data_IF_856215490042
#
_entry.id   IF_856215490042
#
_cell.length_a   1.000
_cell.length_b   1.000
_cell.length_c   1.000
_cell.angle_alpha   90.00
_cell.angle_beta   90.00
_cell.angle_gamma   90.00
#
_symmetry.space_group_name_H-M   'P 1'
#
loop_
_entity.id
_entity.type
_entity.pdbx_description
1 polymer ?
#
# COMPACT_ATOMS: atom_id res chain seq x y z
N UNK A 1 -85.67 7.39 -34.06
CA UNK A 1 -84.65 6.29 -34.17
C UNK A 1 -83.24 7.09 -33.64
N UNK A 2 -83.35 6.59 -32.35
CA UNK A 2 -81.80 6.95 -31.16
C UNK A 2 -80.91 6.27 -30.51
N UNK A 3 -80.19 5.92 -31.70
CA UNK A 3 -79.34 4.76 -31.63
C UNK A 3 -78.52 5.47 -30.18
N UNK A 4 -78.29 4.99 -29.11
CA UNK A 4 -77.55 5.77 -28.33
C UNK A 4 -76.54 4.18 -27.95
N UNK A 5 -75.49 5.09 -28.40
CA UNK A 5 -73.80 4.19 -27.83
C UNK A 5 -73.51 4.21 -26.92
N UNK A 6 -73.30 2.86 -26.11
CA UNK A 6 -72.61 2.50 -24.85
C UNK A 6 -71.25 2.84 -24.45
N UNK A 7 -70.75 3.90 -23.76
CA UNK A 7 -68.94 4.33 -23.45
C UNK A 7 -68.75 3.18 -22.80
N UNK A 8 -67.42 2.58 -22.57
CA UNK A 8 -67.52 1.75 -21.84
C UNK A 8 -66.48 2.32 -20.50
N UNK A 9 -66.65 2.22 -19.61
CA UNK A 9 -66.22 2.89 -18.17
C UNK A 9 -64.91 1.76 -18.37
N UNK A 10 -64.18 3.07 -17.80
CA UNK A 10 -62.29 2.57 -17.96
C UNK A 10 -62.17 2.53 -16.53
N UNK A 11 -61.60 0.81 -16.25
CA UNK A 11 -61.07 0.47 -15.11
C UNK A 11 -60.33 0.50 -14.26
N UNK A 12 -61.13 0.08 -12.76
CA UNK A 12 -60.86 0.94 -11.48
C UNK A 12 -59.85 -0.21 -11.40
N UNK A 13 -59.18 -1.40 -12.04
CA UNK A 13 -58.17 -2.75 -11.39
C UNK A 13 -57.03 -2.28 -11.36
N UNK A 14 -56.34 -1.41 -12.60
CA UNK A 14 -55.17 -0.71 -12.78
C UNK A 14 -54.65 -0.05 -11.33
N UNK A 15 -55.01 0.96 -10.60
CA UNK A 15 -54.87 1.86 -9.99
C UNK A 15 -54.62 1.01 -8.15
N UNK A 16 -55.38 -0.07 -8.24
CA UNK A 16 -55.69 -0.90 -7.08
C UNK A 16 -54.06 -1.91 -7.05
N UNK A 17 -53.73 -2.39 -8.16
CA UNK A 17 -52.44 -3.08 -8.50
C UNK A 17 -51.29 -2.34 -8.23
N UNK A 18 -51.49 -1.17 -9.19
CA UNK A 18 -50.11 -0.28 -8.46
C UNK A 18 -50.34 0.37 -7.19
N UNK A 19 -51.06 0.66 -6.52
CA UNK A 19 -50.82 0.56 -4.63
C UNK A 19 -50.46 -0.69 -3.98
N UNK A 20 -50.34 -1.94 -4.60
CA UNK A 20 -50.55 -2.52 -4.04
C UNK A 20 -48.77 -3.15 -4.35
N UNK A 21 -48.41 -2.72 -5.33
CA UNK A 21 -46.83 -3.08 -5.60
C UNK A 21 -45.95 -1.56 -4.72
N UNK A 22 -46.48 -0.53 -4.82
CA UNK A 22 -45.66 0.39 -4.10
C UNK A 22 -45.53 -0.11 -2.12
N UNK A 23 -46.79 -0.28 -1.50
CA UNK A 23 -47.01 -0.94 -0.67
C UNK A 23 -46.00 -2.00 -0.29
N UNK A 24 -46.01 -3.17 -1.22
CA UNK A 24 -44.94 -4.19 -1.17
C UNK A 24 -43.42 -3.88 -1.31
N UNK A 25 -43.09 -2.87 -2.45
CA UNK A 25 -41.50 -2.16 -2.01
C UNK A 25 -41.34 -1.23 -0.99
N UNK A 26 -42.49 -0.77 -0.35
CA UNK A 26 -42.43 0.32 1.08
C UNK A 26 -42.07 -0.60 2.03
N UNK A 27 -42.71 -2.03 2.08
CA UNK A 27 -42.24 -2.86 3.17
C UNK A 27 -41.30 -3.70 3.29
N UNK A 28 -40.71 -4.12 1.62
CA UNK A 28 -39.47 -4.60 1.16
C UNK A 28 -38.13 -3.35 1.94
N UNK A 29 -38.68 -2.45 1.38
CA UNK A 29 -37.05 -1.19 1.97
C UNK A 29 -37.84 -0.94 3.46
N UNK A 30 -38.64 -0.90 4.26
CA UNK A 30 -38.43 -0.48 5.49
C UNK A 30 -37.87 -2.44 6.39
N UNK A 31 -38.28 -3.63 5.74
CA UNK A 31 -37.30 -4.68 6.28
C UNK A 31 -36.01 -4.94 5.98
N UNK A 32 -35.74 -4.46 4.72
CA UNK A 32 -34.40 -4.11 4.07
C UNK A 32 -33.70 -3.04 5.16
N UNK A 33 -34.19 -2.09 5.67
CA UNK A 33 -33.37 -1.55 6.94
C UNK A 33 -33.37 -2.06 8.18
N UNK A 34 -33.93 -2.19 8.55
CA UNK A 34 -33.74 -3.12 9.52
C UNK A 34 -32.60 -4.40 9.63
N UNK A 35 -32.55 -4.48 8.37
CA UNK A 35 -31.14 -5.69 8.48
C UNK A 35 -29.94 -4.82 8.50
N UNK A 36 -29.73 -4.22 8.57
CA UNK A 36 -28.78 -3.48 8.21
C UNK A 36 -28.16 -2.56 9.54
N UNK A 37 -29.00 -2.48 10.53
CA UNK A 37 -28.85 -2.21 12.02
C UNK A 37 -28.50 -3.25 13.21
N UNK A 38 -27.66 -4.65 12.93
CA UNK A 38 -27.67 -6.02 13.57
C UNK A 38 -26.53 -5.89 13.91
N UNK A 39 -25.53 -5.20 14.84
CA UNK A 39 -24.45 -5.75 15.58
C UNK A 39 -23.33 -5.32 15.62
N UNK A 40 -22.23 -4.68 16.50
CA UNK A 40 -21.69 -4.80 17.18
C UNK A 40 -21.92 -5.73 17.87
N UNK A 41 -21.44 -7.37 18.21
CA UNK A 41 -21.60 -8.21 19.24
C UNK A 41 -21.45 -9.74 18.17
N UNK A 42 -20.37 -10.17 18.37
CA UNK A 42 -20.09 -11.88 18.94
C UNK A 42 -21.11 -12.54 17.77
N UNK A 43 -20.13 -12.83 16.57
CA UNK A 43 -20.59 -13.73 15.63
C UNK A 43 -19.39 -14.34 14.43
N UNK A 44 -18.68 -15.53 15.26
CA UNK A 44 -18.13 -16.28 14.58
C UNK A 44 -18.33 -16.58 13.12
N UNK A 45 -17.91 -16.02 11.68
CA UNK A 45 -18.31 -16.61 10.43
C UNK A 45 -17.39 -18.48 10.53
N UNK A 46 -18.37 -19.26 10.77
CA UNK A 46 -17.75 -20.31 10.34
C UNK A 46 -18.61 -20.43 8.85
N UNK A 47 -17.76 -19.52 8.05
CA UNK A 47 -17.85 -20.32 6.47
C UNK A 47 -16.31 -19.36 5.80
N UNK A 48 -15.36 -20.44 5.59
CA UNK A 48 -14.10 -20.22 4.10
C UNK A 48 -14.17 -18.76 3.62
N UNK A 49 -13.22 -17.90 4.35
CA UNK A 49 -12.66 -16.45 3.68
C UNK A 49 -11.71 -16.80 3.46
N UNK A 50 -11.19 -17.59 2.56
CA UNK A 50 -9.88 -17.93 2.50
C UNK A 50 -8.95 -16.47 1.49
N UNK A 51 -9.23 -15.58 1.48
CA UNK A 51 -8.85 -14.32 1.53
C UNK A 51 -8.46 -13.51 2.66
N UNK A 52 -8.46 -14.53 3.81
CA UNK A 52 -7.92 -14.05 5.09
C UNK A 52 -6.72 -14.79 5.43
N UNK A 53 -6.39 -15.74 5.05
CA UNK A 53 -5.34 -16.39 4.87
C UNK A 53 -3.66 -16.51 4.43
N UNK A 54 -3.74 -15.02 4.74
CA UNK A 54 -2.31 -14.34 4.35
C UNK A 54 -2.26 -12.97 4.99
N UNK A 55 -2.89 -12.43 6.03
CA UNK A 55 -2.38 -11.38 6.91
C UNK A 55 -1.61 -11.54 8.12
N UNK A 56 -0.71 -11.50 7.98
CA UNK A 56 0.05 -11.97 9.39
C UNK A 56 -0.39 -11.21 10.59
N UNK A 57 -0.55 -12.29 11.44
CA UNK A 57 -0.97 -11.53 12.80
C UNK A 57 -0.08 -10.26 13.02
N UNK A 58 -1.33 -9.21 13.54
CA UNK A 58 -0.88 -8.08 13.67
C UNK A 58 -0.19 -7.68 14.95
N UNK A 59 1.16 -7.84 14.23
CA UNK A 59 2.37 -7.41 15.32
C UNK A 59 2.34 -6.13 15.96
N UNK A 60 2.69 -5.78 16.75
CA UNK A 60 2.14 -4.08 17.24
C UNK A 60 3.84 -3.54 16.81
N UNK A 61 3.30 -2.71 16.04
CA UNK A 61 4.63 -1.75 15.54
C UNK A 61 5.24 -0.63 16.58
N UNK A 62 6.26 -0.55 16.54
CA UNK A 62 6.50 0.50 17.37
C UNK A 62 5.65 1.57 17.15
N UNK A 63 5.19 2.95 17.84
CA UNK A 63 4.66 3.92 17.80
C UNK A 63 6.38 5.07 16.61
N UNK A 64 5.79 5.92 15.95
CA UNK A 64 6.41 6.65 14.70
C UNK A 64 7.28 7.67 15.63
N UNK A 65 8.47 7.89 15.63
CA UNK A 65 9.26 9.38 15.94
C UNK A 65 9.29 10.30 15.22
N UNK A 66 9.59 11.16 15.97
CA UNK A 66 9.28 12.60 15.49
C UNK A 66 10.29 12.51 14.28
N UNK A 67 9.74 13.28 13.07
CA UNK A 67 11.19 13.24 11.51
C UNK A 67 12.21 13.69 12.37
N UNK A 68 13.37 13.51 11.84
CA UNK A 68 14.86 14.34 11.42
C UNK A 68 15.06 15.80 10.77
N UNK A 69 16.05 15.95 11.28
CA UNK A 69 16.50 17.48 9.89
C UNK A 69 17.11 16.51 8.56
N UNK A 70 16.88 17.18 7.39
CA UNK A 70 17.38 16.96 6.40
C UNK A 70 19.12 16.49 6.68
N UNK A 71 19.27 15.58 6.28
CA UNK A 71 20.78 15.05 5.93
C UNK A 71 20.87 13.45 4.84
N UNK A 72 22.16 13.68 4.46
CA UNK A 72 22.03 12.56 2.94
C UNK A 72 22.48 11.25 3.34
N UNK A 73 21.82 10.30 3.20
CA UNK A 73 22.02 8.69 3.17
C UNK A 73 23.51 8.29 2.70
N UNK A 74 24.17 7.92 3.32
CA UNK A 74 25.71 7.36 2.93
C UNK A 74 24.92 5.75 2.48
N UNK A 75 24.63 5.02 3.94
CA UNK A 75 24.35 3.62 3.65
C UNK A 75 23.11 3.14 4.09
N UNK A 76 22.71 1.75 3.60
CA UNK A 76 21.69 1.12 4.02
C UNK A 76 21.94 0.13 4.67
N UNK A 77 21.32 -0.37 5.74
CA UNK A 77 22.09 -1.65 6.47
C UNK A 77 20.56 -2.22 7.08
N UNK A 78 20.31 -3.50 6.75
CA UNK A 78 19.17 -4.65 7.07
C UNK A 78 20.14 -5.43 7.40
N UNK A 79 20.05 -5.51 8.64
CA UNK A 79 20.43 -6.73 9.52
C UNK A 79 20.25 -7.79 9.51
N UNK A 80 18.88 -7.99 9.23
CA UNK A 80 18.10 -9.53 9.17
C UNK A 80 18.31 -9.88 7.77
N UNK A 81 18.73 -9.10 6.91
CA UNK A 81 19.54 -9.59 5.76
C UNK A 81 20.97 -9.80 5.31
N UNK A 82 21.60 -9.19 6.55
CA UNK A 82 23.31 -8.89 6.47
C UNK A 82 23.79 -8.15 5.39
N UNK A 83 22.39 -7.37 4.82
CA UNK A 83 22.76 -6.08 4.01
C UNK A 83 23.20 -4.94 4.45
N UNK A 84 24.57 -4.78 3.76
CA UNK A 84 25.67 -3.51 4.09
C UNK A 84 25.82 -2.32 2.99
N UNK A 85 24.91 -1.43 2.43
CA UNK A 85 24.76 -1.06 0.85
C UNK A 85 25.14 0.46 0.76
N UNK A 86 26.34 0.96 0.32
CA UNK A 86 26.07 2.41 -0.16
C UNK A 86 25.02 2.91 -0.72
N UNK A 87 24.85 4.44 -0.35
CA UNK A 87 23.73 4.60 -1.27
C UNK A 87 24.29 5.44 -1.67
N UNK A 88 23.73 5.74 -3.17
CA UNK A 88 24.02 6.26 -4.43
C UNK A 88 22.95 7.61 -4.92
N UNK A 89 22.98 9.02 -5.14
CA UNK A 89 21.74 9.53 -5.45
C UNK A 89 21.54 9.45 -6.85
N UNK A 90 20.11 9.13 -6.69
CA UNK A 90 19.48 8.65 -8.39
C UNK A 90 18.17 9.79 -8.77
N UNK A 91 18.37 9.98 -9.83
CA UNK A 91 17.15 10.65 -11.07
C UNK A 91 15.73 10.05 -10.96
N UNK A 92 15.31 10.24 -11.88
CA UNK A 92 13.95 9.81 -12.66
C UNK A 92 14.31 8.86 -14.04
N UNK A 93 13.98 7.95 -14.52
CA UNK A 93 14.38 7.63 -15.56
C UNK A 93 13.08 8.00 -16.79
N UNK A 94 13.07 7.63 -17.95
CA UNK A 94 11.94 8.21 -18.85
C UNK A 94 10.47 8.04 -18.60
N UNK A 95 10.03 6.80 -17.59
CA UNK A 95 8.79 6.23 -17.32
C UNK A 95 8.36 7.25 -15.82
N UNK A 96 9.56 8.22 -15.03
CA UNK A 96 9.08 8.23 -13.92
C UNK A 96 9.28 7.67 -13.26
N UNK A 97 9.66 6.49 -13.39
CA UNK A 97 10.33 5.51 -12.00
C UNK A 97 11.63 6.01 -11.11
N UNK A 98 12.37 5.77 -9.93
CA UNK A 98 13.15 5.76 -9.55
C UNK A 98 14.57 5.48 -10.08
N UNK A 99 15.37 6.03 -11.47
CA UNK A 99 16.34 5.64 -11.89
C UNK A 99 17.58 4.48 -10.58
N UNK A 100 17.23 3.09 -10.91
CA UNK A 100 18.22 1.97 -10.30
C UNK A 100 19.97 2.46 -10.40
N UNK A 101 20.82 2.05 -9.52
CA UNK A 101 21.99 2.15 -9.50
C UNK A 101 22.28 1.74 -10.84
N UNK A 102 23.57 1.78 -11.41
CA UNK A 102 24.08 0.73 -12.51
C UNK A 102 24.22 -0.69 -12.25
N UNK A 103 24.38 -1.61 -13.62
CA UNK A 103 24.95 -3.10 -12.99
C UNK A 103 25.74 -3.23 -12.91
N UNK A 104 26.98 -2.53 -12.80
CA UNK A 104 28.10 -2.31 -12.46
C UNK A 104 28.39 -2.57 -10.92
N UNK A 105 27.42 -2.00 -10.78
CA UNK A 105 27.58 -1.94 -8.69
C UNK A 105 26.32 -2.15 -8.27
N UNK A 106 26.00 -3.51 -8.44
CA UNK A 106 24.79 -4.34 -7.92
C UNK A 106 24.92 -4.52 -6.38
N UNK A 107 25.69 -4.35 -5.46
CA UNK A 107 25.67 -3.92 -4.18
C UNK A 107 25.32 -2.26 -3.35
N UNK A 108 24.84 -2.05 -4.70
CA UNK A 108 24.43 -0.08 -4.49
C UNK A 108 22.84 0.11 -4.51
N UNK A 109 22.66 0.95 -3.33
CA UNK A 109 21.28 1.07 -3.48
C UNK A 109 21.00 2.32 -4.02
N UNK A 110 20.00 3.19 -4.78
CA UNK A 110 19.56 4.26 -5.01
C UNK A 110 18.73 5.27 -4.03
N UNK A 111 19.02 6.20 -4.47
CA UNK A 111 17.90 7.24 -3.62
C UNK A 111 17.50 8.05 -4.50
N UNK A 112 16.05 8.27 -4.40
CA UNK A 112 15.58 9.49 -5.30
C UNK A 112 16.07 10.67 -4.37
N UNK A 113 16.87 11.60 -4.94
CA UNK A 113 17.82 12.84 -4.72
C UNK A 113 16.79 14.24 -4.36
N UNK A 114 15.83 13.92 -5.76
CA UNK A 114 14.95 15.18 -5.38
C UNK A 114 13.72 15.11 -4.48
N UNK A 115 13.73 13.50 -4.02
CA UNK A 115 12.98 13.54 -2.92
C UNK A 115 12.84 13.97 -1.38
N UNK A 116 12.33 13.28 -0.23
CA UNK A 116 12.44 13.02 0.85
C UNK A 116 13.45 12.72 1.25
N UNK A 117 14.69 13.30 2.07
CA UNK A 117 15.98 12.56 2.68
C UNK A 117 15.55 11.62 4.04
N UNK A 118 16.10 10.23 3.93
CA UNK A 118 15.66 9.58 4.82
C UNK A 118 15.50 10.39 6.36
N UNK A 119 14.38 10.02 7.42
CA UNK A 119 14.11 10.63 8.22
C UNK A 119 13.73 11.71 8.61
N UNK A 120 13.26 12.52 7.45
CA UNK A 120 12.73 13.91 7.30
C UNK A 120 11.28 13.33 6.69
N UNK A 121 10.44 14.90 7.06
CA UNK A 121 8.90 14.71 6.41
C UNK A 121 8.73 14.17 4.96
N UNK A 122 8.15 13.09 4.74
CA UNK A 122 7.62 12.71 3.47
C UNK A 122 8.08 11.01 3.41
N UNK A 123 8.36 10.64 1.79
CA UNK A 123 8.35 9.42 1.80
C UNK A 123 10.03 9.67 0.87
N UNK A 124 10.84 9.18 1.90
CA UNK A 124 12.10 8.48 1.11
C UNK A 124 12.03 7.56 0.19
N UNK A 125 12.69 7.25 -1.32
CA UNK A 125 12.15 6.21 -2.08
C UNK A 125 13.63 5.63 -2.54
N UNK A 126 14.04 4.38 -2.30
CA UNK A 126 15.49 3.89 -2.40
C UNK A 126 15.47 3.04 -3.13
N UNK A 127 15.89 2.60 -4.51
CA UNK A 127 15.73 1.18 -5.09
C UNK A 127 17.15 0.55 -5.58
N UNK A 128 16.81 -0.63 -5.74
CA UNK A 128 18.12 -1.38 -5.42
C UNK A 128 17.55 -2.57 -7.11
N UNK A 129 18.70 -3.72 -7.54
CA UNK A 129 18.95 -4.87 -8.06
C UNK A 129 18.37 -5.82 -6.90
N UNK A 130 17.07 -6.87 -7.91
CA UNK A 130 17.32 -8.05 -7.35
C UNK A 130 18.38 -9.06 -7.81
N UNK A 131 18.80 -8.57 -9.08
CA UNK A 131 20.23 -9.32 -9.42
C UNK A 131 21.09 -8.96 -10.85
N UNK A 132 22.03 -9.24 -11.03
CA UNK A 132 22.20 -8.54 -12.50
C UNK A 132 22.77 -9.67 -13.30
N UNK A 133 22.05 -10.56 -14.19
CA UNK A 133 22.45 -11.40 -14.69
C UNK A 133 22.13 -12.78 -14.21
N UNK A 134 23.07 -13.47 -13.73
CA UNK A 134 23.46 -14.73 -13.29
C UNK A 134 23.82 -14.44 -11.54
N UNK A 135 24.25 -13.16 -11.25
CA UNK A 135 24.53 -13.07 -9.93
C UNK A 135 23.26 -12.20 -9.20
N UNK A 136 22.98 -12.47 -7.42
CA UNK A 136 22.34 -12.06 -6.34
C UNK A 136 22.78 -10.40 -6.85
N UNK A 137 22.26 -9.72 -6.54
CA UNK A 137 22.44 -7.72 -5.89
C UNK A 137 21.39 -7.42 -4.64
N UNK A 138 21.89 -6.34 -4.08
CA UNK A 138 21.28 -5.72 -3.21
C UNK A 138 20.43 -6.16 -2.25
N UNK A 139 19.16 -6.27 -3.38
CA UNK A 139 18.33 -6.34 -2.97
C UNK A 139 17.40 -7.94 -2.95
N UNK A 140 18.45 -8.94 -3.71
CA UNK A 140 17.90 -10.28 -3.95
C UNK A 140 16.71 -11.02 -2.45
N UNK A 141 17.29 -11.03 -1.69
CA UNK A 141 16.43 -11.44 -0.42
C UNK A 141 15.09 -10.26 0.29
N UNK A 142 15.24 -8.77 -0.42
CA UNK A 142 14.65 -8.11 0.24
C UNK A 142 13.01 -8.22 0.36
N UNK A 143 12.47 -9.40 -0.29
CA UNK A 143 10.83 -9.71 -0.30
C UNK A 143 10.87 -10.73 1.18
N UNK A 144 11.81 -11.25 1.60
CA UNK A 144 12.08 -12.23 3.08
C UNK A 144 11.87 -11.42 4.32
N UNK A 145 11.75 -10.24 4.12
CA UNK A 145 11.24 -8.77 5.15
C UNK A 145 10.22 -9.12 5.53
N UNK A 146 9.75 -9.20 7.13
CA UNK A 146 8.66 -9.11 7.97
C UNK A 146 8.03 -8.22 8.47
N UNK A 147 7.28 -7.89 8.89
CA UNK A 147 6.88 -6.72 9.80
C UNK A 147 7.39 -6.50 11.04
N UNK A 148 7.65 -5.25 11.56
CA UNK A 148 8.75 -5.46 12.67
C UNK A 148 10.10 -5.55 13.02
N UNK A 149 10.14 -5.77 11.33
CA UNK A 149 12.08 -5.60 11.05
C UNK A 149 12.40 -4.45 10.97
N UNK A 150 14.13 -4.44 10.98
CA UNK A 150 14.52 -2.84 11.16
C UNK A 150 15.52 -2.79 9.96
N UNK A 151 15.17 -1.11 9.19
CA UNK A 151 15.66 -1.10 8.63
C UNK A 151 16.17 0.28 9.25
N UNK A 152 18.17 0.29 8.52
CA UNK A 152 18.47 1.56 8.95
C UNK A 152 19.55 2.37 8.11
N UNK A 153 19.26 3.38 8.10
CA UNK A 153 19.94 4.29 6.71
C UNK A 153 20.97 5.58 7.59
N UNK A 154 22.25 5.32 7.11
CA UNK A 154 23.21 6.23 8.32
C UNK A 154 23.47 7.27 7.36
N UNK A 155 23.69 8.61 8.02
CA UNK A 155 23.28 9.69 7.45
C UNK A 155 24.69 10.24 7.50
N UNK A 156 25.07 11.16 6.54
CA UNK A 156 26.39 12.37 6.47
C UNK A 156 26.69 12.82 7.63
N UNK A 157 25.71 13.03 8.38
CA UNK A 157 25.89 14.13 9.60
C UNK A 157 26.03 12.68 10.97
N UNK A 158 26.26 11.72 10.60
CA UNK A 158 26.34 10.45 11.81
C UNK A 158 25.53 10.18 12.15
N UNK A 159 24.11 10.39 12.40
CA UNK A 159 22.94 10.49 12.87
C UNK A 159 22.67 9.08 11.82
N UNK A 160 21.74 7.78 12.71
CA UNK A 160 21.31 6.58 11.88
C UNK A 160 19.60 7.21 12.46
N UNK A 161 19.28 6.83 10.95
CA UNK A 161 17.53 6.81 10.99
C UNK A 161 17.56 5.60 10.97
N UNK A 162 16.01 5.08 12.05
CA UNK A 162 16.06 3.81 12.31
C UNK A 162 14.31 3.25 11.85
N UNK A 163 13.89 2.72 10.88
CA UNK A 163 12.95 2.75 10.42
C UNK A 163 12.26 1.20 10.54
N UNK A 164 11.08 1.27 10.93
CA UNK A 164 10.86 -0.50 11.05
C UNK A 164 9.49 -0.77 9.94
N UNK A 165 9.87 -2.02 9.64
CA UNK A 165 8.96 -2.72 8.27
C UNK A 165 8.02 -2.42 8.74
N UNK A 166 6.72 -1.96 7.98
CA UNK A 166 5.18 -1.92 8.34
C UNK A 166 4.92 -2.94 7.39
N UNK A 167 4.87 -3.13 6.18
CA UNK A 167 4.45 -4.25 5.04
C UNK A 167 5.41 -4.46 3.80
N UNK A 168 5.35 -5.54 3.26
CA UNK A 168 5.96 -6.07 2.46
C UNK A 168 5.03 -6.48 1.15
N UNK A 169 5.09 -6.13 -0.24
CA UNK A 169 4.52 -5.93 -1.02
C UNK A 169 4.86 -7.02 -2.23
N UNK A 170 4.35 -7.97 -2.80
CA UNK A 170 4.94 -8.33 -3.94
C UNK A 170 3.88 -8.03 -5.29
N UNK A 171 4.32 -7.05 -6.18
CA UNK A 171 3.33 -6.73 -7.07
C UNK A 171 3.71 -7.15 -8.31
N UNK A 172 3.10 -7.29 -9.32
CA UNK A 172 3.27 -7.60 -11.16
C UNK A 172 3.58 -6.72 -12.09
N UNK A 173 4.63 -6.66 -12.48
CA UNK A 173 4.62 -5.29 -12.87
C UNK A 173 3.61 -4.73 -13.83
N UNK A 174 2.57 -5.37 -14.27
CA UNK A 174 1.43 -4.92 -15.06
C UNK A 174 0.55 -3.57 -14.13
N UNK A 175 0.98 -4.20 -12.97
CA UNK A 175 0.34 -3.17 -11.78
C UNK A 175 0.57 -2.48 -11.04
N UNK A 176 1.93 -2.11 -11.81
CA UNK A 176 2.80 -1.11 -11.05
C UNK A 176 2.46 0.70 -11.15
N UNK A 177 1.53 1.26 -10.17
CA UNK A 177 1.38 2.38 -10.20
C UNK A 177 2.47 2.96 -9.28
N UNK A 178 3.34 3.97 -10.16
CA UNK A 178 3.82 5.04 -9.39
C UNK A 178 3.69 5.95 -8.54
N UNK A 179 2.66 6.62 -8.18
CA UNK A 179 1.71 6.97 -7.68
C UNK A 179 1.39 6.34 -6.27
N UNK A 180 0.96 5.23 -6.08
CA UNK A 180 0.32 4.33 -5.48
C UNK A 180 2.05 4.04 -4.44
N UNK A 181 3.01 3.45 -5.43
CA UNK A 181 4.11 2.92 -4.50
C UNK A 181 5.01 4.29 -4.25
N UNK A 182 5.03 5.26 -4.63
CA UNK A 182 5.88 6.31 -4.28
C UNK A 182 4.63 7.50 -3.23
N UNK A 183 3.60 7.47 -3.20
CA UNK A 183 3.26 8.05 -2.25
C UNK A 183 3.03 8.45 -1.21
N UNK A 184 2.72 9.64 -0.18
CA UNK A 184 2.79 9.14 1.05
C UNK A 184 1.86 8.70 1.72
N UNK A 185 1.94 7.26 2.76
CA UNK A 185 0.92 6.48 3.12
C UNK A 185 -0.03 7.75 4.73
N UNK A 186 1.16 8.67 5.30
CA UNK A 186 0.51 9.23 6.38
C UNK A 186 1.12 10.56 5.92
N UNK A 187 0.49 11.75 6.46
CA UNK A 187 1.14 13.21 6.44
C UNK A 187 1.83 13.02 7.94
N UNK A 188 2.93 13.94 7.11
CA UNK A 188 3.84 14.63 8.54
C UNK A 188 4.80 13.41 9.40
N UNK A 189 4.77 12.10 8.71
CA UNK A 189 5.75 11.30 9.02
C UNK A 189 7.00 11.20 8.17
N UNK A 190 8.02 10.60 9.24
CA UNK A 190 9.10 9.83 8.12
C UNK A 190 8.58 8.54 7.41
N UNK A 191 8.85 8.49 6.03
CA UNK A 191 8.67 6.94 5.33
C UNK A 191 9.93 6.92 4.91
N UNK A 192 10.25 5.33 4.58
CA UNK A 192 10.80 4.76 3.82
C UNK A 192 10.52 3.75 2.70
N UNK A 193 10.66 3.70 1.85
CA UNK A 193 10.51 2.55 0.78
C UNK A 193 11.34 2.24 -0.25
N UNK A 194 12.11 0.79 0.38
CA UNK A 194 12.89 0.16 -0.88
C UNK A 194 12.12 -0.26 -1.73
N UNK A 195 12.26 -0.25 -2.80
CA UNK A 195 11.62 -0.93 -4.36
C UNK A 195 12.73 -1.82 -4.77
N UNK A 196 11.88 -2.87 -5.66
CA UNK A 196 13.37 -3.57 -6.41
C UNK A 196 13.23 -2.88 -7.67
N UNK A 197 14.12 -2.79 -8.37
CA UNK A 197 14.47 -2.24 -9.85
C UNK A 197 15.27 -3.66 -10.68
N UNK A 198 14.48 -3.31 -12.19
CA UNK A 198 15.28 -4.23 -12.49
C UNK A 198 14.62 -5.55 -12.68
N UNK A 199 13.81 -6.55 -12.12
CA UNK A 199 13.35 -7.57 -12.07
C UNK A 199 12.40 -8.20 -13.34
N UNK A 200 12.32 -8.68 -14.02
CA UNK A 200 11.38 -9.73 -14.97
C UNK A 200 10.12 -9.69 -14.44
N UNK A 201 9.29 -10.19 -13.41
CA UNK A 201 8.18 -10.51 -13.27
C UNK A 201 7.27 -9.96 -12.23
N UNK A 202 8.43 -9.60 -11.25
CA UNK A 202 7.26 -8.74 -10.26
C UNK A 202 8.24 -7.87 -9.63
N UNK A 203 7.59 -6.89 -9.18
CA UNK A 203 8.30 -5.80 -7.99
C UNK A 203 7.96 -5.93 -6.65
N UNK A 204 9.26 -5.82 -5.84
CA UNK A 204 8.59 -5.84 -4.40
C UNK A 204 8.70 -4.42 -4.26
N UNK A 205 7.82 -4.24 -2.92
CA UNK A 205 7.62 -2.36 -2.22
C UNK A 205 7.35 -3.13 -0.69
N UNK A 206 8.49 -3.00 -0.04
CA UNK A 206 9.10 -2.60 1.04
C UNK A 206 8.13 -1.27 1.70
N UNK A 207 7.22 -1.24 2.89
CA UNK A 207 7.17 0.04 3.37
C UNK A 207 7.53 0.25 4.59
N UNK A 208 8.31 1.24 5.16
CA UNK A 208 8.65 1.29 6.36
C UNK A 208 8.56 2.72 7.27
N UNK A 209 8.30 2.49 8.54
CA UNK A 209 8.04 4.20 8.98
C UNK A 209 8.88 4.73 10.13
N UNK A 210 9.90 5.66 10.45
CA UNK A 210 10.55 6.46 11.51
C UNK A 210 10.36 5.68 12.64
N UNK A 211 11.03 5.09 13.67
CA UNK A 211 10.92 4.54 14.32
C UNK A 211 11.69 4.59 15.59
N UNK A 212 12.79 5.68 15.07
CA UNK A 212 13.77 5.81 15.95
C UNK A 212 15.05 6.21 15.54
N UNK A 213 16.36 7.29 16.18
CA UNK A 213 17.18 7.53 15.76
C UNK A 213 18.57 7.23 16.26
N UNK A 214 20.07 7.03 15.67
CA UNK A 214 20.96 6.32 16.91
C UNK A 214 22.26 7.05 16.12
N UNK A 215 23.29 7.23 16.84
CA UNK A 215 24.71 7.57 16.63
C UNK A 215 25.83 6.77 16.69
#
# INVERSE_FOLDING_TARGET
MTEQDPRPAVGAPRLVTGIAWVVLLLGLWLWGREATDVREGVSRPVTGDMAAAGRPPDVPLPPAHEPLGDALPQRLDIPALGIRAPVVARGLDARGAVEPPPFDRPGSVGWYAAGATPGAVGTALMVGHVGTGTRPAVFHEVSALEPGERIRVVLDDTRIAEFTVDDVQVRTRDGFDAQQAYGPHRTGRAELRLITGGGTTADVVVSAHLTGTGS
#
